data_IF_631481042078
#
_entry.id   IF_631481042078
#
_cell.length_a   1.000
_cell.length_b   1.000
_cell.length_c   1.000
_cell.angle_alpha   90.00
_cell.angle_beta   90.00
_cell.angle_gamma   90.00
#
_symmetry.space_group_name_H-M   'P 1'
#
loop_
_entity.id
_entity.type
_entity.pdbx_description
1 polymer ?
#
# COMPACT_ATOMS: atom_id res chain seq x y z
N UNK A 1 8.28 20.33 33.58
CA UNK A 1 7.94 20.37 34.56
C UNK A 1 7.15 19.02 34.75
N UNK A 2 7.06 18.23 36.05
CA UNK A 2 6.68 16.53 35.92
C UNK A 2 5.31 16.81 35.79
N UNK A 3 4.77 16.21 35.49
CA UNK A 3 3.37 15.06 35.57
C UNK A 3 3.41 13.57 34.44
N UNK A 4 3.78 12.97 35.56
CA UNK A 4 3.25 11.62 36.79
C UNK A 4 1.98 11.64 35.97
N UNK A 5 1.60 10.61 36.06
CA UNK A 5 2.16 8.90 35.70
C UNK A 5 0.50 8.33 35.99
N UNK A 6 0.82 6.98 35.00
CA UNK A 6 0.09 5.77 35.12
C UNK A 6 -1.45 5.89 34.52
N UNK A 7 -1.63 4.98 33.37
CA UNK A 7 -2.53 4.12 33.26
C UNK A 7 -2.89 2.89 33.15
N UNK A 8 -2.02 1.76 33.28
CA UNK A 8 -1.54 0.54 33.35
C UNK A 8 -2.94 -0.32 32.04
N UNK A 9 -3.07 -0.59 30.90
CA UNK A 9 -4.10 -1.03 30.38
C UNK A 9 -3.27 -2.45 30.13
N UNK A 10 -4.04 -3.45 31.08
CA UNK A 10 -4.40 -5.04 31.60
C UNK A 10 -4.37 -5.67 29.58
N UNK A 11 -3.69 -6.15 29.06
CA UNK A 11 -3.61 -7.50 28.58
C UNK A 11 -4.21 -8.54 29.51
N UNK A 12 -5.47 -8.52 29.05
CA UNK A 12 -5.91 -10.06 29.43
C UNK A 12 -7.08 -10.76 28.71
N UNK A 13 -6.66 -11.24 28.06
CA UNK A 13 -8.41 -12.29 27.23
C UNK A 13 -8.24 -12.90 25.78
N UNK A 14 -7.56 -13.78 25.33
CA UNK A 14 -8.23 -14.21 24.29
C UNK A 14 -9.69 -15.40 24.17
N UNK A 15 -10.60 -15.10 23.77
CA UNK A 15 -12.03 -15.97 23.81
C UNK A 15 -11.28 -17.01 22.60
N UNK A 16 -11.26 -18.33 23.69
CA UNK A 16 -11.15 -20.01 22.90
C UNK A 16 -12.73 -20.34 22.04
N UNK A 17 -12.61 -20.45 21.07
CA UNK A 17 -14.00 -21.39 20.28
C UNK A 17 -14.95 -22.10 21.49
N UNK A 18 -16.25 -22.13 20.77
CA UNK A 18 -17.06 -22.90 20.93
C UNK A 18 -18.35 -22.97 21.61
N UNK A 19 -19.20 -23.39 20.77
CA UNK A 19 -20.77 -23.79 21.11
C UNK A 19 -21.88 -23.55 20.40
N UNK A 20 -22.41 -24.09 19.45
CA UNK A 20 -24.31 -24.52 18.95
C UNK A 20 -25.38 -23.15 18.39
N UNK A 21 -25.72 -23.59 17.65
CA UNK A 21 -26.77 -23.16 16.80
C UNK A 21 -28.24 -22.87 17.60
N UNK A 22 -28.30 -21.73 17.22
CA UNK A 22 -30.44 -21.80 17.45
C UNK A 22 -30.53 -20.81 15.69
N UNK A 23 -31.26 -21.65 15.02
CA UNK A 23 -31.96 -21.37 13.81
C UNK A 23 -33.03 -20.63 14.17
N UNK A 24 -33.16 -19.06 14.11
CA UNK A 24 -34.75 -17.90 14.35
C UNK A 24 -34.57 -17.33 12.96
N UNK A 25 -35.92 -17.61 12.33
CA UNK A 25 -36.51 -17.50 11.20
C UNK A 25 -36.11 -16.05 10.09
N UNK A 26 -36.10 -16.10 9.17
CA UNK A 26 -35.93 -15.24 8.13
C UNK A 26 -37.47 -13.79 8.35
N UNK A 27 -36.63 -12.42 8.37
CA UNK A 27 -37.72 -11.54 7.82
C UNK A 27 -36.69 -10.88 6.73
N UNK A 28 -37.01 -11.30 5.17
CA UNK A 28 -36.65 -10.87 3.82
C UNK A 28 -36.42 -9.17 4.13
N UNK A 29 -35.60 -8.28 4.24
CA UNK A 29 -35.53 -6.97 4.15
C UNK A 29 -35.21 -6.55 2.58
N UNK A 30 -35.65 -6.87 1.59
CA UNK A 30 -35.14 -6.18 0.44
C UNK A 30 -33.86 -5.60 0.43
N UNK A 31 -32.76 -5.72 0.20
CA UNK A 31 -31.60 -4.38 0.25
C UNK A 31 -32.02 -3.83 -1.42
N UNK A 32 -32.67 -2.55 -0.85
CA UNK A 32 -32.71 -1.38 -2.31
C UNK A 32 -31.94 -1.39 -2.34
N UNK A 33 -31.32 -1.86 -4.00
CA UNK A 33 -30.16 -1.83 -4.56
C UNK A 33 -29.98 -0.22 -4.99
N UNK A 34 -29.02 0.38 -3.84
CA UNK A 34 -28.51 1.95 -4.06
C UNK A 34 -27.34 1.24 -5.34
N UNK A 35 -28.21 1.96 -6.62
CA UNK A 35 -27.27 1.76 -7.67
C UNK A 35 -26.16 2.91 -7.02
N UNK A 36 -25.23 2.37 -7.06
CA UNK A 36 -23.71 3.31 -6.63
C UNK A 36 -23.58 3.45 -8.05
N UNK A 37 -23.02 4.21 -8.98
CA UNK A 37 -22.87 4.18 -9.94
C UNK A 37 -21.63 3.56 -9.72
N UNK A 38 -21.20 2.48 -10.79
CA UNK A 38 -20.09 1.34 -10.80
C UNK A 38 -19.09 1.86 -11.41
N UNK A 39 -18.17 2.72 -10.52
CA UNK A 39 -17.15 3.64 -11.11
C UNK A 39 -16.41 2.31 -12.22
N UNK A 40 -17.10 2.53 -13.85
CA UNK A 40 -16.36 1.28 -14.47
C UNK A 40 -14.72 1.44 -14.40
N UNK A 41 -14.06 0.68 -14.44
CA UNK A 41 -12.83 0.91 -13.86
C UNK A 41 -12.31 0.36 -15.47
N UNK A 42 -12.36 1.57 -16.41
CA UNK A 42 -11.91 2.01 -17.38
C UNK A 42 -10.32 1.72 -16.99
N UNK A 43 -9.81 0.69 -17.70
CA UNK A 43 -8.93 0.43 -17.83
C UNK A 43 -7.67 1.42 -18.90
N UNK A 44 -7.02 2.73 -18.45
CA UNK A 44 -6.51 3.65 -18.47
C UNK A 44 -6.16 3.03 -20.06
N UNK A 45 -6.67 3.67 -20.90
CA UNK A 45 -6.33 3.69 -22.28
C UNK A 45 -5.56 4.55 -22.32
N UNK A 46 -3.75 3.98 -21.56
CA UNK A 46 -2.87 4.33 -21.52
C UNK A 46 -2.31 5.05 -23.04
N UNK A 47 -2.69 6.30 -23.14
CA UNK A 47 -1.80 6.87 -24.46
C UNK A 47 -1.08 7.85 -23.78
N UNK A 48 0.30 7.16 -24.05
CA UNK A 48 1.87 6.85 -24.04
C UNK A 48 2.02 8.73 -23.91
N UNK A 49 1.71 9.38 -25.16
CA UNK A 49 2.33 10.93 -25.31
C UNK A 49 1.29 11.74 -24.09
N UNK A 50 0.36 11.00 -23.06
CA UNK A 50 -0.10 11.73 -22.08
C UNK A 50 0.81 12.41 -21.13
N UNK A 51 0.83 13.53 -20.69
CA UNK A 51 1.51 14.36 -19.56
C UNK A 51 0.70 14.09 -18.52
N UNK A 52 1.18 13.65 -17.47
CA UNK A 52 1.49 12.91 -16.10
C UNK A 52 2.37 13.61 -14.81
N UNK A 53 1.71 14.51 -14.07
CA UNK A 53 2.78 14.93 -13.26
C UNK A 53 2.35 14.30 -11.66
N UNK A 54 4.06 13.97 -11.35
CA UNK A 54 3.45 13.52 -10.00
C UNK A 54 4.82 14.35 -8.85
N UNK A 55 3.93 14.65 -7.48
CA UNK A 55 4.88 14.71 -6.88
C UNK A 55 6.02 14.09 -5.99
N UNK A 56 7.31 14.79 -6.17
CA UNK A 56 8.12 13.63 -5.41
C UNK A 56 8.21 14.62 -4.63
N UNK A 57 8.32 13.11 -3.29
CA UNK A 57 9.37 13.78 -1.81
C UNK A 57 10.36 14.29 -1.45
N UNK A 58 10.32 15.27 -1.23
CA UNK A 58 12.12 15.64 -0.95
C UNK A 58 12.73 14.28 -0.44
N UNK A 59 14.27 14.87 -0.70
CA UNK A 59 15.27 13.38 -0.37
C UNK A 59 15.48 13.48 1.24
N UNK A 60 16.10 12.71 1.26
CA UNK A 60 16.02 12.91 3.23
C UNK A 60 17.10 13.44 3.63
N UNK A 61 16.35 14.33 4.48
CA UNK A 61 17.62 15.49 5.20
C UNK A 61 17.18 16.94 4.06
N UNK A 62 16.90 17.07 2.95
CA UNK A 62 16.48 18.09 2.05
C UNK A 62 15.75 19.25 3.47
N UNK A 63 16.10 20.33 3.10
CA UNK A 63 15.56 21.91 3.59
C UNK A 63 14.37 22.54 2.73
N UNK A 64 14.66 21.65 1.65
CA UNK A 64 13.90 22.30 0.57
C UNK A 64 12.32 20.89 0.13
N UNK A 65 11.18 21.69 0.17
CA UNK A 65 9.78 20.37 -0.05
C UNK A 65 9.81 19.79 -0.89
N UNK A 66 8.56 19.31 -1.28
CA UNK A 66 8.18 18.59 -2.16
C UNK A 66 8.40 19.09 -3.88
N UNK A 67 8.68 18.61 -4.81
CA UNK A 67 8.84 19.10 -6.02
C UNK A 67 7.85 18.72 -6.85
N UNK A 68 7.28 18.90 -7.91
CA UNK A 68 6.35 18.49 -9.44
C UNK A 68 7.05 18.12 -10.41
N UNK A 69 7.38 17.10 -10.66
CA UNK A 69 7.93 16.61 -11.96
C UNK A 69 6.48 16.08 -12.87
N UNK A 70 6.96 16.59 -14.07
CA UNK A 70 5.81 16.17 -15.27
C UNK A 70 6.83 15.46 -16.38
N UNK A 71 6.08 14.77 -16.70
CA UNK A 71 6.69 13.44 -17.49
C UNK A 71 5.47 12.79 -18.81
N UNK A 72 5.13 12.25 -19.87
CA UNK A 72 4.91 11.66 -20.52
C UNK A 72 4.56 10.10 -19.87
N UNK A 73 3.08 9.72 -20.11
CA UNK A 73 3.33 8.52 -19.32
C UNK A 73 3.94 6.87 -19.78
N UNK A 74 5.03 7.14 -21.29
CA UNK A 74 5.89 6.76 -21.81
C UNK A 74 6.67 6.93 -20.89
N UNK A 75 7.61 7.77 -20.52
CA UNK A 75 8.71 8.02 -19.77
C UNK A 75 8.58 7.83 -18.50
N UNK A 76 7.10 7.69 -17.62
CA UNK A 76 6.98 6.76 -16.22
C UNK A 76 7.36 5.60 -16.78
N UNK A 77 6.80 4.84 -17.68
CA UNK A 77 6.78 3.77 -17.76
C UNK A 77 8.57 2.64 -18.04
N UNK A 78 9.19 3.71 -18.76
CA UNK A 78 10.43 3.64 -18.83
C UNK A 78 11.13 3.48 -17.74
N UNK A 79 11.00 4.96 -16.87
CA UNK A 79 11.48 4.88 -15.31
C UNK A 79 11.28 4.02 -14.52
N UNK A 80 10.12 3.63 -14.57
CA UNK A 80 9.29 2.43 -13.38
C UNK A 80 10.71 0.73 -13.81
N UNK A 81 10.46 1.10 -15.37
CA UNK A 81 11.43 0.09 -15.51
C UNK A 81 12.89 -0.53 -15.35
N UNK A 82 13.35 0.88 -15.43
CA UNK A 82 15.18 1.12 -15.11
C UNK A 82 15.16 0.80 -13.79
N UNK A 83 14.09 1.69 -12.92
CA UNK A 83 14.31 1.20 -11.31
C UNK A 83 14.15 -0.04 -10.90
N UNK A 84 13.16 -0.95 -11.61
CA UNK A 84 12.76 -2.51 -11.30
C UNK A 84 14.26 -3.32 -11.94
N UNK A 85 15.29 -2.74 -12.54
CA UNK A 85 16.59 -3.96 -13.10
C UNK A 85 17.38 -3.08 -11.54
N UNK A 86 17.62 -2.32 -11.84
CA UNK A 86 18.49 -1.45 -11.12
C UNK A 86 18.23 -2.06 -9.40
N UNK A 87 16.90 -2.44 -9.09
CA UNK A 87 16.51 -3.39 -7.78
C UNK A 87 16.72 -4.76 -7.95
N UNK A 88 16.50 -5.24 -8.95
CA UNK A 88 16.48 -6.59 -9.09
C UNK A 88 18.31 -6.85 -8.75
N UNK A 89 19.10 -5.60 -10.19
CA UNK A 89 20.42 -6.17 -9.97
C UNK A 89 21.24 -6.06 -8.39
N UNK A 90 20.81 -4.92 -7.81
CA UNK A 90 21.43 -4.85 -6.55
C UNK A 90 21.00 -6.46 -5.45
N UNK A 91 19.74 -6.74 -5.35
CA UNK A 91 19.44 -7.96 -4.54
C UNK A 91 19.84 -8.74 -5.52
N UNK A 92 20.42 -8.92 -6.86
CA UNK A 92 21.07 -10.27 -6.65
C UNK A 92 22.67 -10.26 -6.70
N UNK A 93 23.32 -9.03 -6.72
CA UNK A 93 24.49 -9.09 -6.18
C UNK A 93 25.01 -9.10 -4.78
N UNK A 94 23.41 -8.81 -3.74
CA UNK A 94 23.80 -8.80 -1.93
C UNK A 94 23.73 -10.84 -1.53
N UNK A 95 23.14 -11.20 -3.11
CA UNK A 95 23.03 -12.68 -2.34
C UNK A 95 24.21 -13.44 -2.76
N UNK A 96 25.08 -12.99 -4.09
CA UNK A 96 26.07 -13.36 -4.90
C UNK A 96 27.43 -12.85 -3.82
N UNK A 97 26.95 -11.75 -2.80
CA UNK A 97 28.49 -11.34 -1.89
C UNK A 97 27.99 -11.90 -0.46
N UNK A 98 26.66 -12.74 -0.23
CA UNK A 98 27.24 -13.37 1.26
C UNK A 98 26.93 -14.98 0.40
N UNK A 99 27.95 -15.55 0.07
CA UNK A 99 27.64 -17.33 0.03
C UNK A 99 27.25 -18.44 1.07
N UNK A 100 28.30 -17.49 2.11
CA UNK A 100 28.85 -18.29 3.05
C UNK A 100 28.16 -17.95 4.89
N UNK A 101 27.13 -17.80 5.36
CA UNK A 101 27.55 -17.63 6.81
C UNK A 101 26.02 -18.81 6.88
N UNK A 102 26.03 -19.67 6.51
CA UNK A 102 25.51 -21.10 6.91
C UNK A 102 26.40 -22.19 7.28
N UNK A 103 27.13 -22.09 8.35
CA UNK A 103 27.59 -23.16 8.89
C UNK A 103 27.47 -22.95 10.13
#
# INVERSE_FOLDING_TARGET
MRKIGFVLVCLAGLPWIGGASAATTAMSADPVSTTTPNAASTTPDSDPDKIVCKQMPPPTGSRIGSRRECHTQAEWDQMARNDQEALARSQAMGYQQNPGSGH
#
